data_IF_664910113812
#
_entry.id   IF_664910113812
#
_cell.length_a   1.000
_cell.length_b   1.000
_cell.length_c   1.000
_cell.angle_alpha   90.00
_cell.angle_beta   90.00
_cell.angle_gamma   90.00
#
_symmetry.space_group_name_H-M   'P 1'
#
loop_
_entity.id
_entity.type
_entity.pdbx_description
1 polymer ?
#
# COMPACT_ATOMS: atom_id res chain seq x y z
N UNK A 1 22.43 -48.05 44.53
CA UNK A 1 22.64 -46.88 44.75
C UNK A 1 23.59 -46.10 43.97
N UNK A 2 23.94 -47.19 42.65
CA UNK A 2 24.22 -46.23 41.52
C UNK A 2 23.25 -45.65 40.53
N UNK A 3 21.96 -46.17 40.56
CA UNK A 3 20.80 -46.71 39.88
C UNK A 3 19.85 -45.08 40.57
N UNK A 4 20.04 -44.66 41.80
CA UNK A 4 19.36 -43.42 41.89
C UNK A 4 19.87 -41.96 41.32
N UNK A 5 21.46 -41.79 41.18
CA UNK A 5 22.33 -40.75 40.38
C UNK A 5 21.86 -40.85 39.02
N UNK A 6 21.37 -41.49 38.62
CA UNK A 6 21.12 -42.01 36.46
C UNK A 6 19.75 -40.82 36.92
N UNK A 7 19.02 -41.27 37.50
CA UNK A 7 17.38 -40.87 37.72
C UNK A 7 17.34 -39.07 37.83
N UNK A 8 18.61 -38.38 38.61
CA UNK A 8 18.76 -37.36 38.87
C UNK A 8 19.26 -36.67 37.44
N UNK A 9 19.87 -36.76 36.90
CA UNK A 9 20.40 -36.78 35.74
C UNK A 9 19.83 -36.39 34.15
N UNK A 10 18.86 -37.48 34.03
CA UNK A 10 17.68 -36.84 33.05
C UNK A 10 16.69 -36.25 33.14
N UNK A 11 16.50 -36.17 34.46
CA UNK A 11 15.10 -34.95 34.70
C UNK A 11 15.82 -33.52 34.41
N UNK A 12 16.82 -33.30 34.48
CA UNK A 12 17.50 -31.90 34.49
C UNK A 12 17.53 -31.16 33.08
N UNK A 13 17.41 -31.97 31.72
CA UNK A 13 17.71 -32.21 30.13
C UNK A 13 16.19 -32.03 29.91
N UNK A 14 15.29 -32.12 30.22
CA UNK A 14 13.75 -32.05 29.45
C UNK A 14 13.24 -30.68 30.51
N UNK A 15 13.61 -30.16 31.17
CA UNK A 15 13.25 -28.86 31.47
C UNK A 15 13.84 -27.53 31.28
N UNK A 16 15.02 -27.61 30.36
CA UNK A 16 15.78 -26.57 30.20
C UNK A 16 15.35 -26.37 28.52
N UNK A 17 13.66 -26.60 28.01
CA UNK A 17 13.94 -26.02 26.67
C UNK A 17 14.55 -24.45 26.61
N UNK A 18 15.52 -24.56 26.04
CA UNK A 18 16.39 -23.00 25.97
C UNK A 18 15.61 -21.95 26.10
N UNK A 19 15.38 -20.73 26.96
CA UNK A 19 15.39 -19.90 26.95
C UNK A 19 15.85 -18.75 25.64
N UNK A 20 14.47 -19.07 24.48
CA UNK A 20 14.41 -18.49 23.58
C UNK A 20 14.07 -17.15 24.05
N UNK A 21 14.87 -16.05 24.57
CA UNK A 21 14.90 -15.05 24.97
C UNK A 21 14.06 -14.73 23.00
N UNK A 22 12.76 -14.56 23.25
CA UNK A 22 12.32 -13.78 22.27
C UNK A 22 13.06 -12.58 22.04
N UNK A 23 13.74 -11.90 20.68
CA UNK A 23 14.33 -10.70 20.98
C UNK A 23 13.15 -10.02 21.53
N UNK A 24 14.21 -8.80 22.03
CA UNK A 24 12.63 -8.40 22.81
C UNK A 24 11.71 -7.55 21.26
N UNK A 25 10.70 -7.43 21.14
CA UNK A 25 9.66 -6.73 20.57
C UNK A 25 10.61 -5.52 20.06
N UNK A 26 11.60 -6.16 18.34
CA UNK A 26 12.22 -4.83 18.53
C UNK A 26 10.77 -3.93 18.50
N UNK A 27 10.91 -2.81 19.03
CA UNK A 27 10.35 -1.51 18.82
C UNK A 27 10.70 -1.45 17.64
N UNK A 28 10.57 -1.63 16.39
CA UNK A 28 10.24 -1.10 15.32
C UNK A 28 9.85 0.38 16.27
N UNK A 29 11.06 1.04 16.10
CA UNK A 29 10.49 2.63 16.10
C UNK A 29 9.46 2.74 14.56
N UNK A 30 8.25 2.93 15.26
CA UNK A 30 7.51 3.42 14.63
C UNK A 30 7.75 4.72 14.42
N UNK A 31 8.94 5.07 13.71
CA UNK A 31 9.01 6.42 12.86
C UNK A 31 7.37 6.62 12.34
N UNK A 32 6.61 7.07 13.17
CA UNK A 32 6.00 7.41 12.79
C UNK A 32 6.40 8.52 11.81
N UNK A 33 6.80 8.30 10.69
CA UNK A 33 6.32 9.36 9.31
C UNK A 33 5.23 9.35 9.11
N UNK A 34 5.81 10.87 9.89
CA UNK A 34 4.45 12.14 9.74
C UNK A 34 4.16 12.04 7.89
N UNK A 35 3.10 10.91 7.67
CA UNK A 35 2.59 10.84 6.42
C UNK A 35 1.86 12.24 5.98
N UNK A 36 2.86 13.34 5.50
CA UNK A 36 1.94 14.73 5.05
C UNK A 36 0.39 14.26 4.28
N UNK A 37 -0.18 14.98 4.78
CA UNK A 37 -1.61 14.91 4.15
C UNK A 37 -1.38 15.31 2.95
N UNK A 38 -0.91 15.86 2.33
CA UNK A 38 -0.33 15.74 0.38
C UNK A 38 -0.15 14.87 -0.07
N UNK A 39 0.21 13.58 0.48
CA UNK A 39 0.76 12.43 -0.16
C UNK A 39 -0.19 11.28 0.45
N UNK A 40 -1.13 11.73 1.14
CA UNK A 40 -2.59 10.88 1.01
C UNK A 40 -3.76 11.09 0.24
N UNK A 41 -3.97 10.47 -0.82
CA UNK A 41 -5.81 10.20 -1.18
C UNK A 41 -6.37 9.52 -0.54
N UNK A 42 -7.68 10.24 0.05
CA UNK A 42 -8.76 9.76 0.84
C UNK A 42 -9.62 9.43 -0.44
N UNK A 43 -9.89 7.82 -0.37
CA UNK A 43 -11.14 7.16 -0.97
C UNK A 43 -12.46 6.87 0.28
N UNK A 44 -13.63 7.13 0.04
CA UNK A 44 -14.17 6.77 1.05
C UNK A 44 -15.84 5.95 0.21
N UNK A 45 -16.02 4.72 0.63
CA UNK A 45 -17.46 4.04 0.09
C UNK A 45 -18.19 4.00 1.11
N UNK A 46 -19.43 4.64 0.96
CA UNK A 46 -20.14 4.68 2.17
C UNK A 46 -21.04 3.08 2.13
N UNK A 47 -21.91 3.20 2.74
CA UNK A 47 -23.53 2.65 3.39
C UNK A 47 -23.96 2.59 1.76
N UNK A 48 -23.88 3.20 1.17
CA UNK A 48 -24.85 3.19 0.31
C UNK A 48 -24.24 3.41 -1.20
N UNK A 49 -23.01 3.10 -0.79
CA UNK A 49 -21.84 2.63 -2.06
C UNK A 49 -21.81 3.98 -2.67
N UNK A 50 -21.90 5.01 -2.37
CA UNK A 50 -21.41 6.34 -3.14
C UNK A 50 -19.65 6.52 -2.91
N UNK A 51 -19.01 6.60 -4.09
CA UNK A 51 -17.89 7.05 -3.96
C UNK A 51 -17.59 8.57 -3.89
N UNK A 52 -17.12 8.43 -2.82
CA UNK A 52 -16.31 9.92 -2.44
C UNK A 52 -14.84 10.37 -2.21
N UNK A 53 -14.48 10.89 -3.11
CA UNK A 53 -12.36 11.28 -3.28
C UNK A 53 -12.29 12.79 -2.18
N UNK A 54 -11.65 12.67 -1.11
CA UNK A 54 -11.28 13.66 -0.21
C UNK A 54 -12.36 14.59 0.27
N UNK A 55 -13.52 13.80 0.51
CA UNK A 55 -15.58 13.81 1.04
C UNK A 55 -16.27 15.00 -0.08
N UNK A 56 -15.58 14.62 -1.50
CA UNK A 56 -16.27 14.88 -2.20
C UNK A 56 -16.86 14.39 -3.25
N UNK A 57 -18.04 13.63 -3.48
CA UNK A 57 -18.41 13.23 -4.33
C UNK A 57 -17.97 13.01 -5.61
N UNK A 58 -17.78 11.29 -6.13
CA UNK A 58 -17.14 11.80 -7.23
C UNK A 58 -17.27 10.68 -8.33
N UNK A 59 -17.27 10.26 -9.93
CA UNK A 59 -17.51 9.24 -10.48
C UNK A 59 -16.30 8.19 -10.82
N UNK A 60 -16.47 7.12 -10.95
CA UNK A 60 -15.39 6.14 -11.46
C UNK A 60 -14.00 6.58 -11.99
N UNK A 61 -14.56 7.52 -13.09
CA UNK A 61 -14.09 8.21 -14.82
C UNK A 61 -13.45 9.44 -13.90
N UNK A 62 -14.09 10.44 -13.16
CA UNK A 62 -13.39 11.33 -12.77
C UNK A 62 -12.04 11.02 -11.60
N UNK A 63 -12.41 9.62 -10.75
CA UNK A 63 -11.72 9.33 -9.77
C UNK A 63 -10.35 8.98 -10.53
N UNK A 64 -10.39 8.24 -11.90
CA UNK A 64 -9.54 7.37 -12.16
C UNK A 64 -8.82 8.75 -13.21
N UNK A 65 -8.78 9.61 -12.99
CA UNK A 65 -8.09 10.95 -13.58
C UNK A 65 -7.46 11.79 -12.60
N UNK A 66 -7.97 11.73 -11.52
CA UNK A 66 -7.63 12.23 -10.35
C UNK A 66 -6.60 11.81 -9.95
N UNK A 67 -6.85 10.08 -9.44
CA UNK A 67 -5.84 9.01 -9.15
C UNK A 67 -4.26 9.52 -10.11
N UNK A 68 -4.40 9.50 -11.26
CA UNK A 68 -3.34 9.28 -12.15
C UNK A 68 -2.38 10.94 -12.25
N UNK A 69 -3.33 11.56 -11.78
CA UNK A 69 -3.07 13.26 -11.45
C UNK A 69 -1.98 13.28 -10.18
N UNK A 70 -2.65 12.75 -9.29
CA UNK A 70 -1.89 12.52 -7.62
C UNK A 70 -1.00 11.71 -8.06
N UNK A 71 -0.81 10.37 -8.57
CA UNK A 71 0.38 9.63 -8.17
C UNK A 71 1.53 10.08 -9.28
N UNK A 72 0.93 10.61 -10.44
CA UNK A 72 1.78 10.73 -11.44
C UNK A 72 2.57 12.82 -11.23
N UNK A 73 1.69 13.25 -10.58
CA UNK A 73 2.22 15.02 -10.06
C UNK A 73 3.31 15.30 -11.30
N UNK A 74 2.37 15.38 -12.35
CA UNK A 74 3.38 15.99 -13.25
C UNK A 74 3.94 17.73 -13.12
N UNK A 75 3.15 18.13 -12.71
CA UNK A 75 3.55 19.78 -12.33
C UNK A 75 4.56 20.09 -11.39
N UNK A 76 4.70 18.74 -10.53
CA UNK A 76 5.68 18.80 -9.08
C UNK A 76 4.65 20.08 -8.61
N UNK A 77 3.47 19.95 -8.05
CA UNK A 77 2.82 20.30 -7.50
C UNK A 77 2.85 20.42 -6.01
N UNK A 78 3.14 21.51 -4.84
CA UNK A 78 3.17 21.38 -3.87
C UNK A 78 2.34 20.84 -2.90
N UNK A 79 0.55 20.88 -3.29
CA UNK A 79 -0.52 20.73 -2.59
C UNK A 79 -0.32 18.50 -3.10
N UNK A 80 0.11 18.29 -4.26
CA UNK A 80 0.50 16.64 -4.54
C UNK A 80 1.52 15.88 -3.89
N UNK A 81 1.77 14.64 -3.60
CA UNK A 81 2.81 13.96 -2.88
C UNK A 81 3.97 14.28 -3.95
N UNK A 82 4.45 14.45 -2.56
CA UNK A 82 6.33 14.28 -2.79
C UNK A 82 7.09 13.03 -3.56
N UNK A 83 7.74 13.68 -4.56
CA UNK A 83 8.67 12.54 -5.16
C UNK A 83 9.93 12.40 -4.83
N UNK A 84 10.37 11.50 -4.66
CA UNK A 84 12.13 10.92 -4.69
C UNK A 84 12.77 10.85 -6.20
N UNK A 85 13.84 10.49 -6.00
CA UNK A 85 14.68 10.92 -6.89
C UNK A 85 15.79 9.28 -6.80
N UNK A 86 15.48 8.81 -7.24
CA UNK A 86 15.84 7.43 -7.38
C UNK A 86 16.82 6.99 -8.95
N UNK A 87 17.73 5.82 -8.28
CA UNK A 87 18.82 5.04 -9.68
C UNK A 87 17.57 3.96 -10.29
N UNK A 88 16.83 4.12 -11.38
CA UNK A 88 15.71 2.93 -11.99
C UNK A 88 16.81 2.43 -13.23
N UNK A 89 16.83 1.03 -13.14
CA UNK A 89 17.26 0.85 -14.84
C UNK A 89 16.35 1.03 -15.74
N UNK A 90 16.79 0.57 -17.01
CA UNK A 90 16.53 1.60 -18.17
C UNK A 90 16.05 3.00 -18.48
N UNK A 91 15.63 4.24 -16.96
CA UNK A 91 15.67 5.59 -16.79
C UNK A 91 16.17 5.86 -16.04
N UNK A 92 17.53 5.44 -15.84
CA UNK A 92 18.48 6.13 -14.94
C UNK A 92 18.65 7.03 -13.42
N UNK A 93 18.99 7.70 -13.12
CA UNK A 93 18.40 8.77 -12.56
C UNK A 93 17.50 9.64 -12.84
N UNK A 94 15.98 9.54 -11.93
CA UNK A 94 14.90 9.96 -12.27
C UNK A 94 13.85 9.69 -11.29
N UNK A 95 12.94 10.81 -11.33
CA UNK A 95 11.91 11.49 -10.03
C UNK A 95 10.66 9.80 -10.01
N UNK A 96 10.52 9.19 -8.87
CA UNK A 96 9.62 8.25 -8.55
C UNK A 96 8.97 9.16 -7.63
N UNK A 97 7.34 8.21 -7.84
CA UNK A 97 6.37 8.63 -7.24
C UNK A 97 5.92 7.38 -5.76
N UNK A 98 6.85 7.61 -5.07
CA UNK A 98 7.12 5.96 -4.11
C UNK A 98 6.65 6.54 -2.77
N UNK A 99 6.02 8.37 -2.76
CA UNK A 99 5.78 8.84 -1.54
C UNK A 99 4.00 8.48 -1.46
N UNK A 100 3.47 8.37 -2.10
CA UNK A 100 1.73 8.84 -2.71
C UNK A 100 1.10 7.22 -1.95
N UNK A 101 0.15 7.46 -1.21
CA UNK A 101 -0.70 6.62 -0.49
C UNK A 101 -2.12 6.53 -0.91
N UNK A 102 -3.00 5.53 -1.58
CA UNK A 102 -4.00 6.14 -2.06
C UNK A 102 -4.96 5.35 -0.27
N UNK A 103 -5.26 5.88 0.91
CA UNK A 103 -6.54 5.34 1.73
C UNK A 103 -7.47 4.88 1.14
N UNK A 104 -8.05 3.91 1.51
CA UNK A 104 -9.58 3.31 1.23
C UNK A 104 -10.18 2.93 2.66
N UNK A 105 -11.13 4.12 2.32
CA UNK A 105 -11.76 3.57 3.67
C UNK A 105 -13.36 2.99 2.77
N UNK A 106 -13.75 1.72 3.66
CA UNK A 106 -15.37 1.06 3.11
C UNK A 106 -15.76 0.50 4.56
N UNK A 107 -17.59 1.26 4.55
CA UNK A 107 -18.11 0.75 5.25
C UNK A 107 -18.42 -0.66 5.17
N UNK A 108 -18.96 -1.37 6.15
CA UNK A 108 -19.35 -2.71 6.44
C UNK A 108 -20.62 -3.06 5.41
N UNK A 109 -21.11 -2.08 5.04
CA UNK A 109 -22.73 -2.13 4.85
C UNK A 109 -22.14 -1.99 3.47
N UNK A 110 -21.57 -1.53 2.88
CA UNK A 110 -20.92 -1.39 1.21
C UNK A 110 -21.02 -2.62 0.54
N UNK A 111 -21.92 -2.74 -0.54
CA UNK A 111 -21.86 -3.70 -1.52
C UNK A 111 -20.01 -4.45 -1.87
N UNK A 112 -20.73 -5.73 -2.30
CA UNK A 112 -18.80 -6.10 -2.71
C UNK A 112 -19.08 -5.86 -4.56
N UNK A 113 -20.13 -5.54 -4.65
CA UNK A 113 -20.11 -4.84 -6.39
C UNK A 113 -18.80 -3.78 -6.55
N UNK A 114 -19.82 -2.50 -5.58
CA UNK A 114 -19.38 -1.63 -5.11
C UNK A 114 -18.26 -1.72 -4.82
N UNK A 115 -17.32 -1.88 -3.92
CA UNK A 115 -16.00 -2.30 -3.76
C UNK A 115 -15.02 -2.89 -4.90
N UNK A 116 -15.72 -3.78 -5.68
CA UNK A 116 -14.61 -4.29 -6.70
C UNK A 116 -14.85 -3.56 -7.67
N UNK A 117 -15.93 -2.63 -8.53
CA UNK A 117 -15.91 -1.24 -8.95
C UNK A 117 -14.43 -0.55 -8.44
N UNK A 118 -14.64 -0.38 -7.19
CA UNK A 118 -13.90 0.84 -6.92
C UNK A 118 -11.75 0.31 -7.20
N UNK A 119 -11.67 -0.81 -6.86
CA UNK A 119 -10.69 -1.63 -6.72
C UNK A 119 -10.49 -1.59 -8.62
N UNK A 120 -10.91 -2.28 -9.58
CA UNK A 120 -11.11 -1.96 -10.47
C UNK A 120 -11.10 -0.30 -11.21
N UNK A 121 -11.19 0.58 -10.43
CA UNK A 121 -10.72 1.88 -11.47
C UNK A 121 -9.18 2.12 -10.45
N UNK A 122 -8.88 1.78 -9.70
CA UNK A 122 -7.42 1.98 -9.16
C UNK A 122 -6.31 1.74 -10.06
N UNK A 123 -7.03 -0.21 -10.36
CA UNK A 123 -5.96 -0.94 -11.05
C UNK A 123 -6.19 -0.07 -12.30
N UNK A 124 -7.15 0.42 -13.13
CA UNK A 124 -7.00 0.96 -14.16
C UNK A 124 -6.08 2.40 -14.82
N UNK A 125 -6.17 3.00 -13.68
CA UNK A 125 -5.81 4.35 -13.29
C UNK A 125 -3.61 3.95 -13.06
N UNK A 126 -3.36 2.90 -12.28
CA UNK A 126 -2.17 2.75 -12.47
C UNK A 126 -1.95 1.99 -13.73
N UNK A 127 -2.47 1.40 -14.56
CA UNK A 127 -2.34 0.45 -16.16
C UNK A 127 -2.11 1.67 -16.92
N UNK A 128 -3.32 2.79 -16.98
CA UNK A 128 -2.69 3.78 -17.88
C UNK A 128 -1.59 4.57 -17.42
N UNK A 129 -1.59 5.16 -16.36
CA UNK A 129 0.20 5.53 -15.85
C UNK A 129 1.25 5.02 -16.44
N UNK A 130 1.04 3.35 -16.48
CA UNK A 130 2.49 2.45 -16.63
C UNK A 130 1.94 1.86 -17.84
N UNK A 131 1.44 2.22 -18.65
CA UNK A 131 1.26 2.10 -20.17
C UNK A 131 2.16 3.10 -20.85
N UNK A 132 1.36 4.38 -20.54
CA UNK A 132 1.68 5.58 -21.08
C UNK A 132 3.32 6.26 -20.54
N UNK A 133 4.05 5.80 -19.60
CA UNK A 133 5.35 5.13 -19.36
C UNK A 133 6.01 4.37 -20.22
N UNK A 134 5.54 3.24 -20.83
CA UNK A 134 5.69 2.14 -21.46
C UNK A 134 5.90 2.45 -22.81
N UNK A 135 5.18 3.50 -23.15
CA UNK A 135 5.41 3.84 -24.44
C UNK A 135 6.05 5.28 -24.74
N UNK A 136 6.32 5.96 -23.83
CA UNK A 136 7.34 6.87 -23.76
C UNK A 136 8.40 6.44 -23.99
N UNK A 137 8.98 5.64 -23.00
CA UNK A 137 10.50 4.95 -22.75
C UNK A 137 10.63 3.77 -23.73
N UNK A 138 9.76 2.56 -24.29
CA UNK A 138 10.45 1.52 -24.36
C UNK A 138 9.32 1.45 -26.38
N UNK A 139 8.90 2.48 -26.76
CA UNK A 139 7.81 2.95 -27.73
C UNK A 139 7.02 1.90 -27.82
N UNK A 140 6.76 0.92 -26.85
CA UNK A 140 5.78 -0.31 -27.28
C UNK A 140 4.75 -0.17 -25.75
N UNK A 141 3.54 -0.74 -25.77
CA UNK A 141 2.33 -0.77 -24.75
C UNK A 141 3.22 -1.39 -23.51
N UNK A 142 2.75 -1.49 -22.35
CA UNK A 142 3.31 -2.10 -20.96
C UNK A 142 2.71 -3.96 -21.32
N UNK A 143 2.36 -4.11 -21.88
CA UNK A 143 2.02 -5.48 -22.17
C UNK A 143 2.89 -6.33 -22.98
N UNK A 144 3.36 -5.35 -23.86
CA UNK A 144 4.67 -5.68 -24.39
C UNK A 144 5.89 -5.59 -23.77
N UNK A 145 5.92 -5.26 -22.96
CA UNK A 145 7.40 -4.97 -22.12
C UNK A 145 8.02 -6.53 -21.70
N UNK A 146 9.08 -6.52 -21.37
CA UNK A 146 10.01 -7.97 -20.73
C UNK A 146 9.86 -7.34 -19.72
N UNK A 147 9.72 -8.37 -18.56
CA UNK A 147 9.50 -8.61 -17.15
C UNK A 147 10.43 -7.26 -16.19
N UNK A 148 11.68 -7.52 -16.70
CA UNK A 148 12.66 -6.34 -16.42
C UNK A 148 12.15 -4.67 -16.64
N UNK A 149 11.57 -4.60 -17.65
CA UNK A 149 11.12 -3.28 -18.35
C UNK A 149 9.60 -3.16 -17.20
N UNK A 150 8.96 -4.11 -17.26
CA UNK A 150 7.90 -4.06 -16.17
C UNK A 150 8.74 -3.63 -14.68
N UNK A 151 9.25 -4.22 -14.39
CA UNK A 151 9.87 -3.91 -12.51
C UNK A 151 10.38 -2.85 -13.01
N UNK A 152 11.01 -2.50 -13.41
CA UNK A 152 11.35 -0.64 -13.58
C UNK A 152 10.52 0.41 -14.08
N UNK A 153 9.03 0.05 -14.86
CA UNK A 153 8.16 0.85 -14.73
C UNK A 153 7.17 1.12 -13.20
N UNK A 154 6.91 0.07 -13.13
CA UNK A 154 6.81 -0.44 -11.54
C UNK A 154 7.61 0.10 -10.23
N UNK A 155 8.74 0.45 -10.51
CA UNK A 155 9.56 1.15 -9.49
C UNK A 155 9.20 2.62 -9.84
N UNK A 156 9.02 3.22 -10.54
CA UNK A 156 8.70 4.71 -10.82
C UNK A 156 7.12 4.71 -10.80
N UNK A 157 6.39 3.79 -10.56
CA UNK A 157 4.51 4.12 -10.27
C UNK A 157 4.29 2.92 -9.66
N UNK A 158 5.32 2.84 -8.23
CA UNK A 158 5.02 1.90 -7.29
C UNK A 158 3.21 1.70 -6.99
N UNK A 159 2.39 0.86 -7.03
CA UNK A 159 0.87 0.57 -5.87
C UNK A 159 1.45 1.07 -4.41
N UNK A 160 0.64 2.08 -4.09
CA UNK A 160 0.93 2.18 -2.89
C UNK A 160 -0.98 2.23 -1.93
N UNK A 161 -1.19 1.21 -1.65
CA UNK A 161 -2.62 1.03 -1.32
C UNK A 161 -2.59 0.67 0.21
N UNK A 162 -3.59 1.49 1.21
CA UNK A 162 -3.80 1.59 2.52
C UNK A 162 -5.22 1.06 2.36
N UNK A 163 -5.73 0.45 3.15
CA UNK A 163 -7.53 -0.26 3.04
C UNK A 163 -7.70 -0.21 5.17
N UNK A 164 -8.66 0.45 4.94
CA UNK A 164 -9.42 0.59 6.33
C UNK A 164 -10.87 -0.14 5.86
N UNK A 165 -11.25 -1.03 6.96
CA UNK A 165 -12.62 -0.96 7.18
C UNK A 165 -13.66 0.33 7.79
N UNK A 166 -13.84 0.80 8.08
CA UNK A 166 -14.87 1.49 9.04
C UNK A 166 -15.58 0.99 10.40
N UNK A 167 -15.42 0.76 10.81
CA UNK A 167 -15.52 0.17 12.14
C UNK A 167 -16.96 0.97 12.83
N UNK A 168 -18.41 0.74 12.27
CA UNK A 168 -18.91 0.88 12.96
C UNK A 168 -18.86 1.61 14.64
N UNK A 169 -19.29 2.75 14.62
CA UNK A 169 -18.89 3.57 16.26
C UNK A 169 -20.05 2.15 17.44
N UNK A 170 -19.57 1.15 17.87
CA UNK A 170 -20.14 0.40 19.07
C UNK A 170 -20.49 1.63 19.95
N UNK A 171 -21.57 2.03 19.45
CA UNK A 171 -22.08 3.05 21.11
C UNK A 171 -22.46 1.92 21.93
N UNK A 172 -21.65 1.39 23.07
CA UNK A 172 -21.67 0.62 23.76
C UNK A 172 -22.57 1.35 24.58
N UNK A 173 -23.52 1.68 24.90
CA UNK A 173 -24.61 2.22 26.18
C UNK A 173 -24.56 0.72 26.60
N UNK A 174 -23.80 0.81 27.88
CA UNK A 174 -23.78 -0.04 29.15
C UNK A 174 -25.11 0.19 30.05
#
# INVERSE_FOLDING_TARGET
MLLIFFLMTSSMDTDKGLPRQLPPPQQEEQVELEVKERNVLQLKLDENDKLRCNDEPVTHEELTERIKTFVANPTNDPTLPEKSVRDVNYFGRCTVSDRHILSIMVSRETSYDAYFQLQNTIVKAYRQLRNELAIKQFKRPYAKCTQYERDAIGMVYPQRISEDVERGTLNGEW
#
